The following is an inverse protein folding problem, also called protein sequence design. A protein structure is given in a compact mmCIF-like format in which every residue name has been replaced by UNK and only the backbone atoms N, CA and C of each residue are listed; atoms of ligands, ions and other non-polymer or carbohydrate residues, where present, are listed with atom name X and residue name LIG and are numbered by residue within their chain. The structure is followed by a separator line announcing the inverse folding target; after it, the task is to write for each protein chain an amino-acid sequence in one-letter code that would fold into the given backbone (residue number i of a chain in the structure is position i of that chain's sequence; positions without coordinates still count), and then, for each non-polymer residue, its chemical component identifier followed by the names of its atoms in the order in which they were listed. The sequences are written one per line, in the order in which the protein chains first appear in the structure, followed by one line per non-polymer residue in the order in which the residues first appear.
data_IF_834884771914
#
_entry.id   IF_834884771914
#
_cell.length_a   1.000
_cell.length_b   1.000
_cell.length_c   1.000
_cell.angle_alpha   90.00
_cell.angle_beta   90.00
_cell.angle_gamma   90.00
#
_symmetry.space_group_name_H-M   'P 1'
#
loop_
_entity.id
_entity.type
_entity.pdbx_description
1 polymer ?
#
# COMPACT_ATOMS: atom_id res chain seq x y z
N UNK A 1 22.50 44.42 23.68
CA UNK A 1 22.06 45.97 22.58
C UNK A 1 22.99 45.11 21.42
N UNK A 2 21.96 44.66 20.67
CA UNK A 2 22.14 44.19 19.23
C UNK A 2 21.26 44.35 18.32
N UNK A 3 21.59 45.46 17.18
CA UNK A 3 20.45 45.71 16.50
C UNK A 3 20.65 44.95 14.91
N UNK A 4 19.47 44.56 14.81
CA UNK A 4 19.35 43.78 13.27
C UNK A 4 18.37 44.53 12.47
N UNK A 5 18.50 45.10 11.63
CA UNK A 5 17.71 45.71 10.15
C UNK A 5 16.99 44.66 9.37
N UNK A 6 16.05 45.01 9.81
CA UNK A 6 14.58 44.51 8.51
C UNK A 6 15.35 44.94 6.95
N UNK A 7 15.50 43.82 5.85
CA UNK A 7 15.40 44.06 4.62
C UNK A 7 14.11 43.76 3.96
N UNK A 8 13.49 44.34 3.46
CA UNK A 8 12.14 44.06 2.51
C UNK A 8 12.93 43.89 1.23
N UNK A 9 12.58 42.68 0.73
CA UNK A 9 12.49 41.86 -0.86
C UNK A 9 11.25 42.62 -1.50
N UNK A 10 11.31 42.91 -2.81
CA UNK A 10 10.33 43.31 -3.51
C UNK A 10 9.40 42.43 -4.37
N UNK A 11 8.09 42.51 -4.25
CA UNK A 11 7.35 41.45 -5.33
C UNK A 11 7.64 42.02 -6.98
N UNK A 12 7.91 41.01 -7.66
CA UNK A 12 7.83 41.21 -8.95
C UNK A 12 6.95 39.83 -9.54
N UNK A 13 5.70 40.59 -10.34
CA UNK A 13 4.79 39.86 -11.26
C UNK A 13 4.58 40.93 -12.67
N UNK A 14 4.35 40.07 -13.70
CA UNK A 14 4.35 39.53 -14.93
C UNK A 14 4.64 39.93 -16.13
N UNK A 15 5.62 39.27 -17.12
CA UNK A 15 6.01 39.72 -18.42
C UNK A 15 4.82 39.26 -19.31
N UNK A 16 4.00 39.99 -19.93
CA UNK A 16 3.04 39.25 -21.09
C UNK A 16 4.10 40.01 -22.15
N UNK A 17 4.11 38.76 -23.09
CA UNK A 17 3.99 38.81 -24.83
C UNK A 17 4.47 37.78 -25.56
N UNK A 18 3.89 37.17 -26.40
CA UNK A 18 3.17 37.87 -27.38
C UNK A 18 2.43 36.89 -28.77
N UNK A 19 1.50 37.15 -29.01
CA UNK A 19 1.06 36.08 -30.35
C UNK A 19 1.40 36.36 -31.18
N UNK A 20 1.67 35.81 -32.80
CA UNK A 20 2.49 36.32 -33.96
C UNK A 20 1.52 34.89 -35.06
N UNK A 21 0.39 35.41 -35.48
CA UNK A 21 -0.27 35.17 -36.53
C UNK A 21 1.02 35.07 -38.02
N UNK A 22 1.02 34.26 -38.84
CA UNK A 22 2.13 34.18 -39.84
C UNK A 22 1.28 33.61 -40.95
N UNK A 23 0.51 34.50 -41.94
CA UNK A 23 -0.21 34.20 -42.95
C UNK A 23 0.27 34.42 -44.53
N UNK A 24 0.61 33.54 -45.41
CA UNK A 24 0.80 33.93 -46.40
C UNK A 24 1.74 33.17 -47.34
N UNK A 25 1.77 32.55 -48.49
CA UNK A 25 3.01 31.65 -49.51
C UNK A 25 1.94 31.07 -50.31
N UNK A 26 1.43 31.34 -51.74
CA UNK A 26 1.05 30.83 -52.59
C UNK A 26 1.57 31.01 -53.67
N UNK A 27 2.32 29.42 -54.02
CA UNK A 27 3.11 29.46 -55.40
C UNK A 27 2.37 27.96 -56.03
N UNK A 28 1.91 27.51 -57.07
CA UNK A 28 1.70 27.17 -58.35
C UNK A 28 3.09 26.95 -58.76
N UNK A 29 3.80 26.22 -59.78
CA UNK A 29 2.90 24.51 -60.28
C UNK A 29 4.21 24.48 -61.36
N UNK A 30 3.95 22.95 -61.75
CA UNK A 30 4.06 22.85 -63.09
C UNK A 30 3.55 21.12 -63.00
N UNK A 31 3.49 20.46 -63.83
CA UNK A 31 2.99 18.66 -64.64
C UNK A 31 4.37 18.23 -64.55
N UNK A 32 4.20 16.59 -64.11
CA UNK A 32 5.31 15.74 -64.62
C UNK A 32 4.51 14.24 -63.64
N UNK A 33 3.90 13.21 -63.75
CA UNK A 33 4.50 12.41 -65.21
C UNK A 33 4.70 10.90 -64.57
N UNK A 34 4.34 10.43 -64.25
CA UNK A 34 5.63 9.26 -63.54
C UNK A 34 4.41 8.68 -62.37
N UNK A 35 4.32 7.00 -62.66
CA UNK A 35 3.40 6.34 -61.58
C UNK A 35 4.24 5.57 -60.99
N UNK A 36 4.47 5.90 -59.52
CA UNK A 36 5.18 5.59 -58.18
C UNK A 36 4.46 4.39 -58.07
N UNK A 37 4.72 3.21 -58.14
CA UNK A 37 4.46 1.71 -57.56
C UNK A 37 3.93 2.24 -55.85
N UNK A 38 2.85 1.60 -55.49
CA UNK A 38 3.08 1.95 -54.10
C UNK A 38 3.61 0.62 -53.10
N UNK A 39 4.69 0.44 -53.17
CA UNK A 39 5.20 -0.30 -52.49
C UNK A 39 5.40 -0.16 -51.08
N UNK A 40 4.34 -0.82 -50.47
CA UNK A 40 4.32 -0.96 -48.82
C UNK A 40 5.32 -1.66 -48.05
N UNK A 41 6.30 -0.60 -48.18
CA UNK A 41 7.02 -1.41 -47.14
C UNK A 41 6.99 -1.68 -45.68
N UNK A 42 6.34 -2.90 -45.46
CA UNK A 42 6.28 -3.74 -44.80
C UNK A 42 7.52 -3.46 -43.65
N UNK A 43 7.99 -2.26 -43.19
CA UNK A 43 8.64 -2.49 -42.01
C UNK A 43 8.13 -3.23 -40.80
N UNK A 44 8.87 -3.91 -40.34
CA UNK A 44 8.68 -5.09 -39.51
C UNK A 44 8.57 -4.27 -38.38
N UNK A 45 7.44 -4.27 -37.48
CA UNK A 45 6.96 -3.88 -36.15
C UNK A 45 8.00 -4.46 -35.28
N UNK A 46 8.93 -3.44 -34.34
CA UNK A 46 9.50 -4.29 -33.17
C UNK A 46 8.34 -5.05 -32.34
N UNK A 47 8.56 -6.61 -32.69
CA UNK A 47 7.94 -7.80 -32.02
C UNK A 47 7.63 -7.17 -30.32
N UNK A 48 6.18 -6.95 -29.61
CA UNK A 48 5.73 -6.08 -28.61
C UNK A 48 6.20 -7.33 -27.59
N UNK A 49 7.75 -7.07 -26.98
CA UNK A 49 8.60 -7.74 -25.58
C UNK A 49 7.27 -8.14 -24.79
N UNK A 50 7.64 -9.79 -24.47
CA UNK A 50 7.07 -10.25 -23.57
C UNK A 50 6.99 -9.16 -22.04
N UNK A 51 5.99 -10.05 -21.81
CA UNK A 51 5.44 -8.80 -20.28
C UNK A 51 6.40 -9.48 -19.49
N UNK A 52 7.12 -8.59 -18.55
CA UNK A 52 8.27 -9.02 -17.64
C UNK A 52 7.91 -10.37 -16.97
N UNK A 53 8.32 -11.00 -16.76
CA UNK A 53 7.75 -12.46 -15.82
C UNK A 53 7.62 -11.50 -14.38
N UNK A 54 6.03 -12.55 -13.98
CA UNK A 54 5.88 -12.06 -12.74
C UNK A 54 6.66 -12.47 -11.56
N UNK A 55 7.38 -11.62 -10.52
CA UNK A 55 7.82 -11.69 -9.43
C UNK A 55 7.10 -12.60 -8.58
N UNK A 56 8.08 -13.30 -7.89
CA UNK A 56 8.04 -14.64 -7.63
C UNK A 56 6.89 -14.37 -6.10
N UNK A 57 5.77 -14.95 -6.63
CA UNK A 57 4.65 -14.53 -5.40
C UNK A 57 5.13 -15.29 -4.09
N UNK A 58 5.56 -13.97 -2.97
CA UNK A 58 5.89 -14.42 -1.61
C UNK A 58 4.84 -14.77 -1.01
N UNK A 59 4.88 -16.26 -0.76
CA UNK A 59 3.94 -16.52 0.40
C UNK A 59 3.67 -16.45 1.52
N UNK A 60 3.44 -15.59 1.83
CA UNK A 60 3.44 -14.64 3.09
C UNK A 60 2.55 -15.39 3.89
N UNK A 61 3.13 -15.62 5.38
CA UNK A 61 1.52 -16.37 6.52
C UNK A 61 1.08 -15.44 6.46
N UNK A 62 -0.37 -16.01 6.42
CA UNK A 62 -1.73 -15.15 6.82
C UNK A 62 -1.81 -14.04 7.90
N UNK A 63 -2.65 -13.29 7.12
CA UNK A 63 -2.76 -12.13 7.82
C UNK A 63 -2.00 -11.15 9.29
N UNK A 64 -1.30 -11.64 9.76
CA UNK A 64 -0.48 -10.89 11.05
C UNK A 64 1.06 -10.20 10.70
N UNK A 65 1.25 -10.53 8.84
CA UNK A 65 3.04 -9.76 8.50
C UNK A 65 3.69 -10.71 8.95
N UNK A 66 5.01 -10.09 8.56
CA UNK A 66 6.64 -10.91 9.05
C UNK A 66 6.39 -10.59 10.49
N UNK A 67 7.63 -10.99 11.15
CA UNK A 67 8.00 -11.12 12.53
C UNK A 67 8.51 -9.80 12.90
N UNK A 68 9.10 -8.89 12.24
CA UNK A 68 8.72 -7.57 12.44
C UNK A 68 8.00 -6.87 13.28
N UNK A 69 7.08 -6.89 12.07
CA UNK A 69 6.27 -6.11 11.66
C UNK A 69 4.62 -6.86 13.22
N UNK A 70 4.60 -7.84 13.20
CA UNK A 70 4.59 -8.03 14.93
C UNK A 70 5.12 -7.78 15.76
N UNK A 71 6.69 -7.72 16.41
CA UNK A 71 6.83 -7.53 17.42
C UNK A 71 6.52 -5.85 17.46
N UNK A 72 6.86 -5.33 16.31
CA UNK A 72 6.11 -3.59 16.15
C UNK A 72 5.14 -3.23 16.99
N UNK A 73 3.59 -3.73 16.07
CA UNK A 73 2.29 -3.89 17.02
C UNK A 73 2.80 -4.55 18.36
N UNK A 74 3.47 -5.43 18.99
CA UNK A 74 3.61 -5.37 20.34
C UNK A 74 3.79 -4.87 21.24
N UNK A 75 4.98 -4.03 20.60
CA UNK A 75 5.69 -3.22 21.36
C UNK A 75 4.98 -2.24 21.89
N UNK A 76 4.01 -1.45 20.65
CA UNK A 76 2.82 0.11 20.74
C UNK A 76 1.84 -0.34 21.71
N UNK A 77 1.29 -1.87 21.53
CA UNK A 77 0.40 -2.13 22.61
C UNK A 77 1.03 -2.43 24.13
N UNK A 78 2.14 -2.93 24.16
CA UNK A 78 2.54 -2.78 25.79
C UNK A 78 2.43 -1.33 25.61
N UNK A 79 3.02 -0.24 25.06
CA UNK A 79 2.97 0.94 25.44
C UNK A 79 1.65 1.17 25.86
N UNK A 80 0.70 1.14 24.93
CA UNK A 80 -0.72 1.50 24.84
C UNK A 80 -1.39 1.07 26.41
N UNK A 81 -0.81 -0.48 26.78
CA UNK A 81 -1.10 -0.50 28.33
C UNK A 81 -0.13 0.37 29.45
N UNK A 82 1.06 0.61 29.44
CA UNK A 82 1.57 1.83 29.77
C UNK A 82 1.04 2.79 30.36
N UNK A 83 0.75 3.61 29.17
CA UNK A 83 0.08 4.30 29.00
C UNK A 83 -1.31 4.85 29.72
N UNK A 84 -2.05 3.91 29.73
CA UNK A 84 -3.22 3.75 30.60
C UNK A 84 -3.40 3.55 32.16
N UNK A 85 -2.32 3.18 32.63
CA UNK A 85 -1.90 2.90 33.99
C UNK A 85 -1.10 4.49 34.73
N UNK A 86 -0.81 5.07 33.76
CA UNK A 86 0.33 6.75 34.18
C UNK A 86 -0.54 7.78 33.57
N UNK A 87 -1.28 7.76 32.55
CA UNK A 87 -2.07 8.92 31.79
C UNK A 87 -1.52 10.40 32.60
N UNK A 88 -1.89 10.57 33.84
CA UNK A 88 -2.38 11.38 35.01
C UNK A 88 -1.45 12.09 35.48
N UNK A 89 0.01 10.85 35.34
CA UNK A 89 1.14 11.33 35.86
C UNK A 89 2.41 12.02 34.98
N UNK A 90 2.96 13.28 34.49
CA UNK A 90 3.73 13.31 33.38
C UNK A 90 5.18 12.55 33.51
N UNK A 91 5.54 12.58 34.72
CA UNK A 91 7.19 11.58 34.78
C UNK A 91 6.64 10.21 35.09
N UNK A 92 6.14 9.63 35.05
CA UNK A 92 5.67 8.25 34.57
C UNK A 92 5.00 8.01 33.20
N UNK A 93 4.51 8.84 32.52
CA UNK A 93 4.21 8.98 31.12
C UNK A 93 5.10 8.73 30.18
N UNK A 94 6.46 10.36 30.50
CA UNK A 94 7.25 10.29 30.37
C UNK A 94 8.42 9.01 29.48
N UNK A 95 8.66 8.33 31.25
CA UNK A 95 9.39 6.90 31.29
C UNK A 95 8.17 6.04 30.57
N UNK A 96 7.16 5.82 30.43
CA UNK A 96 6.21 4.85 29.73
C UNK A 96 6.31 5.21 27.84
N UNK A 97 6.21 6.39 27.60
CA UNK A 97 6.79 6.92 26.47
C UNK A 97 8.46 6.40 25.92
N UNK A 98 9.19 6.39 27.08
CA UNK A 98 10.76 6.09 26.26
C UNK A 98 10.61 4.16 26.36
N UNK A 99 10.21 3.82 27.15
CA UNK A 99 10.29 2.26 27.10
C UNK A 99 9.57 2.03 25.43
N UNK A 100 7.93 2.35 25.48
CA UNK A 100 7.75 2.34 24.36
C UNK A 100 8.44 2.71 22.84
N UNK A 101 9.45 3.52 22.76
CA UNK A 101 10.28 4.23 22.03
C UNK A 101 11.39 3.26 21.66
N UNK A 102 11.91 2.93 22.60
CA UNK A 102 12.99 1.15 22.70
C UNK A 102 12.20 0.24 22.44
N UNK A 103 11.34 -0.22 22.69
CA UNK A 103 10.53 -0.90 22.23
C UNK A 103 10.53 -1.15 20.63
N UNK A 104 10.12 -0.17 19.91
CA UNK A 104 10.14 0.08 18.63
C UNK A 104 10.89 0.16 18.49
N UNK A 105 12.30 0.49 18.27
CA UNK A 105 13.71 0.38 17.90
C UNK A 105 14.22 -1.06 18.10
N UNK A 106 13.73 -1.67 18.94
CA UNK A 106 14.18 -3.58 18.79
C UNK A 106 13.74 -4.15 18.45
N UNK A 107 12.18 -3.56 17.79
CA UNK A 107 11.75 -4.28 16.52
C UNK A 107 12.03 -3.95 14.80
N UNK A 108 12.51 -2.76 15.16
CA UNK A 108 12.78 -2.03 13.82
C UNK A 108 14.21 -2.09 13.36
N UNK A 109 15.31 -3.41 12.84
CA UNK A 109 16.42 -3.70 12.72
C UNK A 109 15.93 -2.46 11.24
N UNK A 110 17.31 -1.46 11.42
CA UNK A 110 17.33 -0.67 10.40
C UNK A 110 16.47 0.90 10.07
N UNK A 111 15.19 0.11 11.15
CA UNK A 111 14.10 1.33 10.73
C UNK A 111 13.60 1.12 8.92
N UNK A 112 13.57 -0.23 8.75
CA UNK A 112 12.56 -0.48 7.68
C UNK A 112 11.66 -0.98 7.78
N UNK A 113 10.75 -1.38 6.83
CA UNK A 113 9.24 -2.25 6.89
C UNK A 113 10.20 -3.07 5.26
N UNK A 114 10.07 -4.56 5.33
CA UNK A 114 9.69 -5.14 4.55
C UNK A 114 8.74 -6.29 4.82
N UNK A 115 8.28 -6.04 3.04
CA UNK A 115 6.87 -6.71 2.88
C UNK A 115 5.80 -6.87 4.27
N UNK A 116 5.62 -5.98 4.81
CA UNK A 116 4.88 -5.67 6.17
C UNK A 116 3.56 -5.66 5.14
N UNK A 117 1.81 -6.60 5.64
CA UNK A 117 0.85 -6.27 5.61
C UNK A 117 0.15 -5.67 6.11
N UNK A 118 -1.28 -4.87 5.45
CA UNK A 118 -1.84 -4.00 6.25
C UNK A 118 -3.52 -4.04 4.78
N UNK A 119 -4.48 -2.28 5.69
CA UNK A 119 -5.27 -2.12 4.67
C UNK A 119 -5.21 -0.69 4.62
N UNK A 120 -5.99 -0.57 3.23
CA UNK A 120 -5.04 0.89 2.81
C UNK A 120 -6.89 1.60 3.04
N UNK A 121 -6.56 2.19 4.04
CA UNK A 121 -7.78 3.29 4.95
C UNK A 121 -8.38 4.45 4.23
N UNK A 122 -6.90 5.06 3.18
CA UNK A 122 -7.15 6.23 2.62
C UNK A 122 -6.28 6.03 1.32
N UNK A 123 -6.27 6.75 0.70
CA UNK A 123 -5.57 7.14 -0.51
C UNK A 123 -6.13 8.32 -1.47
N UNK A 124 -5.25 9.25 -2.07
CA UNK A 124 -6.11 10.59 -2.33
C UNK A 124 -5.00 11.72 -2.44
N UNK A 125 -5.59 12.14 -3.40
CA UNK A 125 -4.52 13.57 -4.20
C UNK A 125 -5.19 14.84 -3.05
N UNK A 126 -3.54 15.01 -2.52
CA UNK A 126 -3.56 16.32 -1.57
C UNK A 126 -3.43 17.87 -2.44
N UNK A 127 -3.47 18.89 -1.74
CA UNK A 127 -4.14 20.30 -2.36
C UNK A 127 -2.75 20.53 -3.17
N UNK A 128 -1.78 20.21 -2.66
CA UNK A 128 -0.52 20.74 -3.65
C UNK A 128 -0.53 19.50 -4.88
N UNK A 129 -1.45 18.90 -5.54
CA UNK A 129 -1.79 18.14 -6.33
C UNK A 129 -0.58 16.57 -6.22
N UNK A 130 -0.03 16.42 -5.32
CA UNK A 130 0.46 14.70 -4.86
C UNK A 130 -0.44 13.81 -4.12
N UNK A 131 0.17 12.67 -4.49
CA UNK A 131 -0.48 11.63 -3.36
C UNK A 131 -0.27 11.60 -2.14
N UNK A 132 -1.25 10.70 -1.11
CA UNK A 132 -1.06 10.50 0.10
C UNK A 132 -1.77 9.40 0.20
N UNK A 133 -1.09 8.34 1.24
CA UNK A 133 -1.69 7.43 1.06
C UNK A 133 -1.70 7.03 2.86
N UNK A 134 -2.53 6.32 3.15
CA UNK A 134 -2.71 5.80 4.72
C UNK A 134 -2.98 4.60 4.49
N UNK A 135 -2.17 3.50 5.56
CA UNK A 135 -2.37 1.78 5.62
C UNK A 135 -2.68 2.03 6.91
N UNK A 136 -3.01 0.96 7.48
CA UNK A 136 -3.66 0.13 8.59
C UNK A 136 -3.19 -0.82 8.69
N UNK A 137 -2.08 -0.94 9.80
CA UNK A 137 -1.38 -2.48 10.14
C UNK A 137 -1.59 -2.88 11.27
N UNK A 138 -2.69 -2.53 11.92
CA UNK A 138 -3.15 -3.03 13.25
C UNK A 138 -4.21 -1.99 13.63
N UNK A 139 -4.67 -2.41 14.56
CA UNK A 139 -6.40 -1.77 15.25
C UNK A 139 -5.65 -0.88 16.07
N UNK A 140 -6.22 0.46 15.33
CA UNK A 140 -5.76 1.85 16.09
C UNK A 140 -4.42 2.34 15.52
N UNK A 141 -3.71 1.34 14.39
CA UNK A 141 -2.37 1.76 14.31
C UNK A 141 -2.08 1.98 12.40
N UNK A 142 -1.32 3.15 12.05
CA UNK A 142 -1.53 3.36 10.77
C UNK A 142 0.53 3.48 10.60
N UNK A 143 0.54 3.29 9.25
CA UNK A 143 1.63 4.05 8.48
C UNK A 143 1.08 4.75 7.02
N UNK A 144 1.70 5.82 7.03
CA UNK A 144 1.36 6.76 6.05
C UNK A 144 2.24 8.25 5.71
N UNK A 145 1.92 8.65 4.52
CA UNK A 145 2.81 9.62 4.33
C UNK A 145 2.49 11.36 4.85
N UNK A 146 3.16 11.98 4.48
CA UNK A 146 2.43 13.34 4.95
C UNK A 146 1.54 13.65 4.24
N UNK A 147 0.62 14.68 4.80
CA UNK A 147 -0.74 15.12 3.98
C UNK A 147 -0.08 16.77 2.86
N UNK A 148 0.86 17.27 3.47
CA UNK A 148 1.14 18.87 2.66
C UNK A 148 2.38 18.66 2.59
N UNK A 149 3.06 19.17 1.21
CA UNK A 149 4.14 19.34 0.67
C UNK A 149 4.85 20.41 1.86
N UNK A 150 4.91 21.38 2.57
CA UNK A 150 5.69 21.68 3.78
C UNK A 150 5.46 20.80 5.05
N UNK A 151 4.69 20.13 5.33
CA UNK A 151 5.12 18.81 6.52
C UNK A 151 6.10 17.83 5.83
N UNK A 152 6.29 17.70 4.40
CA UNK A 152 6.67 16.34 3.99
C UNK A 152 7.87 16.64 3.60
N UNK A 153 8.40 18.42 3.65
CA UNK A 153 9.81 18.85 3.58
C UNK A 153 10.89 18.14 4.53
N UNK A 154 12.08 17.90 3.77
CA UNK A 154 12.88 16.80 4.36
C UNK A 154 12.34 15.12 4.65
N UNK A 155 11.35 14.58 4.10
CA UNK A 155 11.07 13.53 4.04
C UNK A 155 10.21 13.30 2.78
N UNK A 156 9.67 13.69 1.86
CA UNK A 156 9.60 13.52 0.36
C UNK A 156 8.54 12.02 0.57
N UNK A 157 7.68 11.97 1.53
CA UNK A 157 6.75 10.46 1.02
C UNK A 157 5.68 10.56 0.49
N UNK A 158 5.54 11.94 -0.25
CA UNK A 158 4.17 12.11 -1.13
C UNK A 158 4.49 11.87 -2.38
N UNK A 159 3.40 11.06 -3.24
CA UNK A 159 3.45 10.72 -4.55
C UNK A 159 3.49 11.34 -5.66
N UNK A 160 4.29 11.44 -6.33
CA UNK A 160 4.41 12.00 -7.92
C UNK A 160 2.87 11.29 -8.64
N UNK A 161 2.11 12.49 -9.10
CA UNK A 161 0.69 11.39 -10.01
C UNK A 161 1.42 10.25 -10.99
N UNK A 162 2.95 10.91 -11.52
CA UNK A 162 3.41 10.24 -12.70
C UNK A 162 4.02 9.01 -12.20
N UNK A 163 4.58 8.90 -10.88
CA UNK A 163 5.15 7.83 -10.65
C UNK A 163 3.96 6.41 -10.80
N UNK A 164 4.88 5.36 -10.74
CA UNK A 164 4.25 4.21 -10.60
C UNK A 164 4.00 3.60 -9.50
N UNK A 165 4.20 4.38 -8.11
CA UNK A 165 3.66 3.91 -6.98
C UNK A 165 2.03 4.75 -6.78
N UNK A 166 2.39 5.75 -7.33
CA UNK A 166 0.87 6.83 -7.27
C UNK A 166 -0.08 5.76 -8.24
N UNK A 167 0.30 5.14 -9.22
CA UNK A 167 -1.01 4.71 -10.54
C UNK A 167 -0.91 3.29 -9.39
N UNK A 168 -0.34 2.57 -8.94
CA UNK A 168 -0.68 1.53 -8.16
C UNK A 168 -1.56 1.97 -6.92
N UNK A 169 -1.46 3.02 -6.23
CA UNK A 169 -2.00 3.04 -5.08
C UNK A 169 -3.55 3.76 -5.35
N UNK A 170 -3.40 4.79 -6.31
CA UNK A 170 -5.42 4.94 -7.03
C UNK A 170 -5.44 3.66 -7.07
N UNK A 171 -5.06 2.81 -8.39
CA UNK A 171 -5.65 1.92 -8.55
C UNK A 171 -6.43 0.33 -7.31
N UNK A 172 -5.90 0.81 -6.09
CA UNK A 172 -5.65 -0.27 -5.20
C UNK A 172 -6.81 0.19 -4.61
N UNK A 173 -7.07 1.04 -4.26
CA UNK A 173 -8.39 1.69 -3.44
C UNK A 173 -8.47 1.43 -2.35
N UNK A 174 -9.76 2.02 -1.50
CA UNK A 174 -9.62 1.96 -0.25
C UNK A 174 -10.53 0.37 0.29
N UNK A 175 -10.15 -0.08 1.48
CA UNK A 175 -10.45 -1.15 2.06
C UNK A 175 -9.46 -2.29 1.68
N UNK A 176 -8.71 -2.11 0.39
CA UNK A 176 -8.07 -3.39 -0.38
C UNK A 176 -6.76 -3.85 0.77
N UNK A 177 -6.42 -5.11 1.13
CA UNK A 177 -5.74 -5.37 1.78
C UNK A 177 -4.16 -5.84 0.70
N UNK A 178 -3.02 -5.18 1.68
CA UNK A 178 -1.54 -4.63 0.89
C UNK A 178 -0.79 -5.50 0.88
N UNK A 179 0.48 -5.62 0.82
CA UNK A 179 2.13 -5.60 0.86
C UNK A 179 2.77 -4.87 0.64
N UNK A 180 2.78 -3.83 1.58
CA UNK A 180 4.65 -2.47 1.41
C UNK A 180 5.71 -2.65 2.02
N UNK A 181 6.41 -2.00 1.40
CA UNK A 181 7.26 -2.12 1.77
C UNK A 181 8.81 -0.68 1.91
N UNK A 182 8.96 -0.49 3.01
CA UNK A 182 9.47 1.12 3.11
C UNK A 182 10.16 1.42 4.03
N UNK A 183 10.98 2.97 4.19
CA UNK A 183 11.68 3.27 5.16
C UNK A 183 10.97 4.06 6.44
N UNK A 184 11.00 3.98 7.52
CA UNK A 184 10.67 5.11 8.67
C UNK A 184 11.80 6.18 8.58
N UNK A 185 11.51 6.93 9.06
CA UNK A 185 12.55 8.00 9.24
C UNK A 185 12.33 8.41 11.05
N UNK A 186 14.08 8.93 11.34
CA UNK A 186 14.24 9.15 12.53
C UNK A 186 13.75 9.78 13.49
N UNK A 187 13.23 9.48 14.67
CA UNK A 187 12.81 10.45 15.51
C UNK A 187 13.83 10.10 17.08
N UNK A 188 14.36 11.62 17.14
CA UNK A 188 14.85 11.59 18.94
C UNK A 188 14.01 11.35 19.73
N UNK A 189 12.62 11.13 19.91
CA UNK A 189 11.91 11.16 21.12
C UNK A 189 11.21 9.51 21.11
N UNK A 190 10.54 9.12 20.15
CA UNK A 190 9.76 8.08 19.46
C UNK A 190 10.13 6.88 18.60
N UNK A 191 12.13 6.79 18.63
CA UNK A 191 12.67 5.91 17.80
C UNK A 191 12.71 6.06 16.05
N UNK A 192 10.83 6.24 15.93
CA UNK A 192 10.40 6.63 14.62
C UNK A 192 9.59 7.80 14.79
N UNK A 193 9.79 8.59 13.22
CA UNK A 193 8.63 9.75 12.79
C UNK A 193 6.85 9.48 13.17
N UNK A 194 6.58 10.19 13.72
CA UNK A 194 4.68 10.06 14.13
C UNK A 194 4.44 11.21 12.97
N UNK A 195 2.76 11.06 12.75
CA UNK A 195 2.47 12.32 12.24
C UNK A 195 1.35 13.10 13.60
N UNK A 196 1.35 12.42 14.52
CA UNK A 196 0.54 12.92 15.73
C UNK A 196 0.91 13.78 16.60
N UNK A 197 0.95 15.31 16.93
CA UNK A 197 1.26 16.09 17.73
C UNK A 197 1.01 16.08 19.19
N UNK A 198 0.03 14.97 19.73
CA UNK A 198 -0.90 15.12 21.11
C UNK A 198 0.31 13.72 21.54
N UNK A 199 0.81 13.92 22.72
CA UNK A 199 1.21 12.47 23.58
C UNK A 199 0.00 11.53 23.41
N UNK A 200 -1.40 11.95 23.79
CA UNK A 200 -2.09 10.94 23.96
C UNK A 200 -2.59 10.33 22.71
N UNK A 201 -2.27 10.31 21.34
CA UNK A 201 -2.49 9.91 19.87
C UNK A 201 -1.56 9.20 19.99
N UNK A 202 0.00 9.89 20.25
CA UNK A 202 0.85 9.31 19.99
C UNK A 202 0.82 7.66 21.00
N UNK A 203 0.30 7.60 21.99
CA UNK A 203 0.34 6.43 22.71
C UNK A 203 -0.82 5.41 22.60
N UNK A 204 -2.02 6.13 22.03
CA UNK A 204 -2.92 5.41 21.92
C UNK A 204 -3.29 4.53 20.27
N UNK A 205 -3.03 5.99 19.91
CA UNK A 205 -3.74 5.82 17.79
C UNK A 205 -2.07 6.04 17.03
N UNK A 206 -1.51 5.77 17.29
CA UNK A 206 0.04 6.07 16.20
C UNK A 206 0.29 5.89 14.71
N UNK A 207 0.15 7.09 14.05
CA UNK A 207 0.42 7.67 12.92
C UNK A 207 1.55 7.47 12.09
N UNK A 208 2.46 6.64 12.08
CA UNK A 208 3.80 6.50 11.79
C UNK A 208 4.21 6.82 10.28
N UNK A 209 5.31 8.18 9.62
CA UNK A 209 5.52 8.61 9.11
C UNK A 209 6.49 7.64 8.20
N UNK A 210 6.10 7.06 6.71
CA UNK A 210 6.81 6.28 6.28
C UNK A 210 7.18 6.75 4.65
N UNK A 211 7.95 6.24 3.95
CA UNK A 211 8.96 6.26 2.48
C UNK A 211 8.26 5.08 2.10
N UNK A 212 7.08 5.14 1.39
CA UNK A 212 6.87 3.92 0.65
C UNK A 212 8.12 3.58 -0.40
N UNK A 213 8.01 2.44 -0.39
CA UNK A 213 9.68 2.03 -1.78
C UNK A 213 8.58 1.02 -2.34
N UNK A 214 7.89 0.28 -2.08
CA UNK A 214 6.83 -0.73 -2.82
C UNK A 214 5.37 -0.79 -2.24
N UNK A 215 5.00 -0.94 -2.85
CA UNK A 215 3.13 -1.32 -2.47
C UNK A 215 2.67 -1.99 -3.57
N UNK A 216 1.78 -3.06 -3.01
CA UNK A 216 0.85 -4.27 -4.03
C UNK A 216 -0.43 -4.92 -3.62
N UNK A 217 -1.15 -5.48 -4.05
CA UNK A 217 -2.04 -6.11 -3.48
C UNK A 217 -1.85 -7.42 -3.55
N UNK A 218 -2.11 -7.29 -1.69
CA UNK A 218 -2.26 -8.79 -0.72
C UNK A 218 -2.77 -9.89 -1.59
N UNK A 219 -2.24 -10.49 -2.48
CA UNK A 219 -2.97 -11.79 -2.95
C UNK A 219 -3.08 -12.73 -1.92
N UNK A 220 -4.12 -13.60 -1.34
CA UNK A 220 -3.91 -14.57 -0.59
C UNK A 220 -3.52 -15.69 -1.13
N UNK A 221 -3.15 -16.81 -1.36
CA UNK A 221 -3.06 -17.63 -2.18
C UNK A 221 -4.95 -18.46 -1.98
N UNK A 222 -5.01 -18.51 -3.16
CA UNK A 222 -6.33 -19.10 -4.20
C UNK A 222 -6.04 -20.28 -3.42
N UNK A 223 -7.34 -20.75 -2.75
CA UNK A 223 -7.14 -22.42 -2.34
C UNK A 223 -7.13 -23.28 -3.56
N UNK A 224 -6.46 -24.39 -3.66
CA UNK A 224 -6.21 -25.02 -4.80
C UNK A 224 -8.03 -25.05 -5.43
N UNK A 225 -7.48 -24.33 -6.87
CA UNK A 225 -8.63 -24.82 -7.97
C UNK A 225 -9.00 -26.44 -7.92
N UNK A 226 -10.53 -26.23 -7.29
CA UNK A 226 -10.89 -27.78 -7.73
C UNK A 226 -10.53 -28.84 -8.71
N UNK A 227 -10.12 -29.70 -8.32
CA UNK A 227 -9.59 -30.54 -9.44
C UNK A 227 -10.58 -31.65 -10.18
N UNK A 228 -11.96 -30.93 -10.69
CA UNK A 228 -13.03 -31.65 -10.91
C UNK A 228 -12.74 -31.83 -12.11
N UNK A 229 -12.21 -32.46 -12.95
CA UNK A 229 -11.66 -32.52 -14.56
C UNK A 229 -13.11 -33.21 -15.02
N UNK A 230 -13.47 -32.27 -16.16
CA UNK A 230 -14.37 -32.40 -17.20
C UNK A 230 -14.02 -33.76 -17.81
N UNK A 231 -15.23 -34.75 -17.43
CA UNK A 231 -15.59 -36.25 -17.97
C UNK A 231 -17.07 -36.02 -18.45
N UNK A 232 -17.79 -35.25 -18.91
CA UNK A 232 -18.86 -35.84 -19.57
C UNK A 232 -19.10 -36.47 -20.53
N UNK A 233 -20.06 -37.52 -20.57
CA UNK A 233 -20.61 -38.19 -21.57
C UNK A 233 -20.06 -39.39 -21.69
N UNK A 234 -20.35 -40.79 -21.56
CA UNK A 234 -20.87 -42.04 -22.36
C UNK A 234 -22.42 -42.07 -21.59
N UNK A 235 -23.34 -42.65 -22.24
CA UNK A 235 -24.37 -42.86 -21.75
C UNK A 235 -25.37 -44.32 -22.57
N UNK A 236 -25.63 -44.39 -21.49
CA UNK A 236 -26.18 -46.10 -21.44
C UNK A 236 -27.31 -45.86 -20.15
N UNK A 237 -28.50 -46.85 -20.81
CA UNK A 237 -29.78 -46.69 -19.70
C UNK A 237 -30.19 -48.52 -19.17
N UNK A 238 -30.97 -49.01 -18.61
CA UNK A 238 -31.29 -49.22 -17.48
C UNK A 238 -31.49 -51.23 -17.06
N UNK A 239 -31.25 -51.83 -15.82
CA UNK A 239 -31.74 -53.22 -15.88
C UNK A 239 -32.43 -53.10 -14.52
N UNK A 240 -32.93 -54.61 -14.15
CA UNK A 240 -33.75 -54.65 -13.42
C UNK A 240 -33.18 -55.05 -11.87
N UNK A 241 -33.92 -54.86 -10.93
CA UNK A 241 -34.66 -55.76 -9.85
C UNK A 241 -33.24 -57.14 -9.20
N UNK A 242 -33.81 -57.46 -8.02
CA UNK A 242 -33.17 -58.59 -6.93
C UNK A 242 -32.96 -57.96 -5.82
N UNK A 243 -34.03 -57.92 -4.69
CA UNK A 243 -34.71 -59.26 -3.80
C UNK A 243 -33.66 -59.78 -2.70
N UNK A 244 -34.83 -59.25 -1.96
CA UNK A 244 -34.52 -59.85 -0.51
C UNK A 244 -33.07 -60.25 0.35
N UNK A 245 -32.96 -59.92 2.01
CA UNK A 245 -33.31 -60.66 3.11
C UNK A 245 -33.06 -59.97 4.37
N UNK A 246 -34.15 -59.45 4.51
CA UNK A 246 -34.24 -59.54 6.04
C UNK A 246 -33.85 -60.36 6.85
N UNK A 247 -33.21 -59.37 8.69
CA UNK A 247 -32.99 -59.76 9.85
C UNK A 247 -32.48 -58.72 10.82
N UNK A 248 -33.24 -57.98 11.70
CA UNK A 248 -33.55 -58.11 13.29
C UNK A 248 -31.81 -58.27 13.72
N UNK A 249 -31.40 -58.10 14.93
CA UNK A 249 -32.32 -57.50 16.46
C UNK A 249 -30.74 -56.32 16.95
N UNK A 250 -30.91 -55.67 18.16
CA UNK A 250 -31.85 -54.89 18.34
C UNK A 250 -31.85 -53.50 19.43
N UNK A 251 -32.32 -52.87 20.47
CA UNK A 251 -32.20 -51.81 20.90
C UNK A 251 -31.59 -52.02 22.69
N UNK A 252 -31.87 -51.14 23.60
CA UNK A 252 -30.97 -50.10 23.96
C UNK A 252 -29.78 -49.77 25.43
N UNK A 253 -29.44 -48.72 25.46
CA UNK A 253 -29.27 -47.86 26.80
C UNK A 253 -28.16 -48.86 27.92
N UNK A 254 -27.74 -48.20 28.81
CA UNK A 254 -28.04 -46.69 29.50
C UNK A 254 -27.07 -46.34 30.30
N UNK A 255 -27.07 -45.11 30.53
CA UNK A 255 -26.56 -44.55 31.71
C UNK A 255 -25.98 -45.19 32.77
N UNK A 256 -24.42 -44.48 33.11
CA UNK A 256 -23.92 -43.84 34.44
C UNK A 256 -22.67 -43.25 34.55
N UNK A 257 -22.59 -41.97 34.65
CA UNK A 257 -22.03 -41.79 36.82
C UNK A 257 -20.46 -42.14 36.88
N UNK A 258 -19.58 -41.50 36.85
CA UNK A 258 -18.82 -40.56 38.12
C UNK A 258 -18.85 -39.47 38.05
#
# INVERSE_FOLDING_TARGET
MIKIKALLSKRVLPSKRALLLGLGGLGGLLLLGGGVLAGIAFWPQPEPEPPPPPLPAIVLPERHGPVEQQKFLAAIEAGRKAYAAVADNPDRLAVARAARAQALCDALKGRVAIAWTGTIVQASVNADKLGAITIQIGPGVTVKTWNTAAADSGFSTLMDPKSPMFLGAEFLGRNTPVMFSGNFFNSSTDCVAEGNLSIQRTMTEPDFILYFAELRPLRMPTPPADVTGSTGHDKAAPAKAGADKQAKTDKPAKSEKH
#
